data_IF_799916010686
#
_entry.id   IF_799916010686
#
_cell.length_a   1.000
_cell.length_b   1.000
_cell.length_c   1.000
_cell.angle_alpha   90.00
_cell.angle_beta   90.00
_cell.angle_gamma   90.00
#
_symmetry.space_group_name_H-M   'P 1'
#
loop_
_entity.id
_entity.type
_entity.pdbx_description
1 polymer ?
#
# COMPACT_ATOMS: atom_id res chain seq x y z
N UNK A 1 -17.49 -12.15 -1.24
CA UNK A 1 -16.14 -12.29 -0.27
C UNK A 1 -15.68 -13.88 -1.16
N UNK A 2 -16.61 -14.58 -2.02
CA UNK A 2 -16.33 -15.33 -2.78
C UNK A 2 -15.06 -15.23 -3.92
N UNK A 3 -15.53 -13.77 -4.29
CA UNK A 3 -14.03 -12.91 -5.48
C UNK A 3 -12.89 -12.49 -4.72
N UNK A 4 -13.45 -12.18 -3.66
CA UNK A 4 -11.80 -11.36 -2.45
C UNK A 4 -11.51 -13.14 -2.31
N UNK A 5 -12.00 -13.57 -1.56
CA UNK A 5 -11.04 -15.04 -1.35
C UNK A 5 -10.34 -15.88 -2.32
N UNK A 6 -11.14 -16.04 -3.64
CA UNK A 6 -10.42 -16.21 -4.47
C UNK A 6 -9.16 -15.73 -5.21
N UNK A 7 -9.10 -14.35 -4.83
CA UNK A 7 -8.09 -13.77 -5.41
C UNK A 7 -6.58 -13.76 -4.34
N UNK A 8 -7.42 -13.50 -3.13
CA UNK A 8 -6.32 -14.11 -2.08
C UNK A 8 -5.93 -15.06 -1.47
N UNK A 9 -6.60 -15.90 -2.50
CA UNK A 9 -5.80 -17.87 -3.00
C UNK A 9 -4.75 -17.88 -3.45
N UNK A 10 -5.17 -16.96 -5.22
CA UNK A 10 -4.22 -16.94 -6.15
C UNK A 10 -2.94 -15.84 -6.02
N UNK A 11 -3.21 -15.29 -5.37
CA UNK A 11 -1.90 -14.39 -4.93
C UNK A 11 -0.93 -14.95 -3.76
N UNK A 12 -1.91 -15.89 -2.93
CA UNK A 12 -1.48 -16.36 -1.70
C UNK A 12 0.22 -16.23 -1.43
N UNK A 13 1.05 -16.76 -2.49
CA UNK A 13 2.54 -16.89 -2.49
C UNK A 13 3.06 -15.76 -3.05
N UNK A 14 2.75 -14.77 -3.72
CA UNK A 14 2.77 -13.21 -4.02
C UNK A 14 2.94 -12.36 -2.41
N UNK A 15 1.91 -12.44 -2.06
CA UNK A 15 1.28 -11.19 -0.32
C UNK A 15 2.31 -12.72 0.67
N UNK A 16 2.27 -13.79 0.62
CA UNK A 16 3.58 -14.22 1.56
C UNK A 16 5.27 -13.65 0.95
N UNK A 17 5.80 -13.91 0.19
CA UNK A 17 7.05 -13.51 -0.06
C UNK A 17 6.88 -12.07 0.08
N UNK A 18 6.12 -11.27 -0.50
CA UNK A 18 6.47 -9.94 0.03
C UNK A 18 6.51 -9.12 1.74
N UNK A 19 5.36 -10.23 2.38
CA UNK A 19 5.43 -10.06 3.69
C UNK A 19 7.07 -10.85 4.66
N UNK A 20 7.09 -11.79 3.81
CA UNK A 20 8.47 -12.32 4.32
C UNK A 20 9.97 -11.44 4.18
N UNK A 21 10.08 -10.43 2.76
CA UNK A 21 10.98 -9.63 2.05
C UNK A 21 11.05 -8.87 3.12
N UNK A 22 10.57 -8.22 4.15
CA UNK A 22 10.29 -6.76 4.99
C UNK A 22 10.13 -7.10 6.19
N UNK A 23 9.81 -9.01 6.77
CA UNK A 23 9.39 -9.27 7.96
C UNK A 23 8.22 -8.85 8.84
N UNK A 24 6.83 -8.75 8.38
CA UNK A 24 5.94 -8.48 8.69
C UNK A 24 4.89 -9.51 8.58
N UNK A 25 3.90 -9.39 9.25
CA UNK A 25 2.91 -10.52 9.12
C UNK A 25 1.47 -10.16 7.82
N UNK A 26 2.06 -11.32 6.95
CA UNK A 26 1.04 -10.72 5.72
C UNK A 26 -0.35 -11.42 6.07
N UNK A 27 -0.67 -11.33 7.21
CA UNK A 27 -2.47 -11.07 7.43
C UNK A 27 -2.75 -9.42 7.03
N UNK A 28 -1.56 -8.59 7.35
CA UNK A 28 -1.82 -7.24 7.20
C UNK A 28 -2.26 -6.88 5.94
N UNK A 29 -0.93 -7.13 4.96
CA UNK A 29 -1.43 -7.05 3.52
C UNK A 29 -2.96 -7.27 3.14
N UNK A 30 -3.01 -8.64 3.36
CA UNK A 30 -4.46 -9.16 3.54
C UNK A 30 -5.53 -8.24 3.69
N UNK A 31 -5.15 -7.59 5.09
CA UNK A 31 -6.42 -7.26 5.66
C UNK A 31 -6.77 -5.16 4.56
N UNK A 32 -5.46 -4.86 4.00
CA UNK A 32 -5.13 -3.75 3.62
C UNK A 32 -6.60 -4.41 2.05
N UNK A 33 -5.85 -5.39 1.40
CA UNK A 33 -6.02 -5.67 0.17
C UNK A 33 -7.21 -6.17 0.20
N UNK A 34 -8.68 -6.45 1.21
CA UNK A 34 -9.56 -6.67 1.10
C UNK A 34 -10.28 -4.96 1.37
N UNK A 35 -9.98 -4.35 2.36
CA UNK A 35 -10.39 -2.76 2.26
C UNK A 35 -10.50 -2.17 1.22
N UNK A 36 -8.75 -2.45 0.43
CA UNK A 36 -9.22 -1.48 -1.19
C UNK A 36 -10.28 -2.25 -2.05
N UNK A 37 -10.18 -3.70 -2.42
CA UNK A 37 -11.28 -4.32 -3.10
C UNK A 37 -12.74 -3.93 -2.90
N UNK A 38 -13.29 -3.65 -1.18
CA UNK A 38 -14.35 -2.83 -1.17
C UNK A 38 -14.43 -1.72 -1.63
N UNK A 39 -13.97 -0.99 -1.04
CA UNK A 39 -13.42 0.77 -2.02
C UNK A 39 -13.37 0.37 -2.67
N UNK A 40 -12.77 0.13 -4.15
CA UNK A 40 -13.25 -0.28 -5.74
C UNK A 40 -14.38 -0.82 -5.59
N UNK A 41 -15.04 -1.29 -5.13
CA UNK A 41 -16.14 -1.94 -5.44
C UNK A 41 -17.59 -0.85 -5.34
N UNK A 42 -17.38 -0.30 -4.04
CA UNK A 42 -18.60 0.72 -3.69
C UNK A 42 -18.37 1.99 -4.45
N UNK A 43 -17.24 2.59 -4.82
CA UNK A 43 -17.16 3.70 -5.26
C UNK A 43 -17.15 3.58 -6.90
N UNK A 44 -17.28 2.25 -7.50
CA UNK A 44 -17.76 1.86 -8.98
C UNK A 44 -18.97 1.63 -9.38
N UNK A 45 -19.72 1.42 -7.98
CA UNK A 45 -21.26 1.31 -7.66
C UNK A 45 -22.05 2.29 -7.74
N UNK A 46 -21.23 3.19 -6.96
CA UNK A 46 -22.34 4.72 -6.38
C UNK A 46 -21.73 5.40 -8.08
N UNK A 47 -20.77 5.30 -8.30
CA UNK A 47 -20.58 5.99 -9.96
C UNK A 47 -21.21 5.50 -10.70
N UNK A 48 -21.38 3.85 -11.12
CA UNK A 48 -22.25 3.46 -12.16
C UNK A 48 -23.71 4.29 -11.70
N UNK A 49 -24.15 4.07 -10.68
CA UNK A 49 -25.43 4.65 -10.66
C UNK A 49 -26.25 6.13 -10.67
N UNK A 50 -24.30 6.75 -10.84
CA UNK A 50 -24.44 8.10 -10.53
C UNK A 50 -24.81 8.88 -11.96
N UNK A 51 -23.57 7.99 -13.02
CA UNK A 51 -23.62 8.89 -14.53
C UNK A 51 -23.70 7.19 -15.16
N UNK A 52 -24.69 7.40 -16.04
CA UNK A 52 -24.73 6.22 -17.49
C UNK A 52 -24.12 6.41 -18.31
N UNK A 53 -22.85 7.06 -18.25
CA UNK A 53 -21.85 7.56 -19.20
C UNK A 53 -19.94 6.90 -19.07
N UNK A 54 -20.12 5.55 -19.91
CA UNK A 54 -19.12 4.66 -20.16
C UNK A 54 -17.83 5.76 -20.06
N UNK A 55 -18.10 6.62 -20.85
CA UNK A 55 -16.43 7.59 -21.69
C UNK A 55 -15.96 8.44 -20.07
N UNK A 56 -16.60 8.46 -19.27
CA UNK A 56 -16.12 9.68 -18.13
C UNK A 56 -15.32 9.31 -17.05
N UNK A 57 -15.79 7.88 -17.13
CA UNK A 57 -15.23 6.77 -15.97
C UNK A 57 -13.55 6.54 -16.36
N UNK A 58 -13.19 6.40 -17.93
CA UNK A 58 -11.91 6.30 -18.45
C UNK A 58 -11.16 7.15 -18.02
N UNK A 59 -11.47 8.46 -18.20
CA UNK A 59 -10.63 9.38 -17.89
C UNK A 59 -10.54 10.30 -16.73
N UNK A 60 -10.96 9.52 -15.66
CA UNK A 60 -10.85 10.00 -14.06
C UNK A 60 -9.85 8.46 -13.35
N UNK A 61 -9.79 7.73 -14.47
CA UNK A 61 -9.20 6.54 -14.10
C UNK A 61 -7.89 6.67 -13.89
N UNK A 62 -6.92 7.82 -14.58
CA UNK A 62 -5.83 8.57 -14.46
C UNK A 62 -5.34 8.90 -12.75
N UNK A 63 -6.17 9.11 -12.00
CA UNK A 63 -6.23 9.82 -10.39
C UNK A 63 -6.50 8.72 -9.98
N UNK A 64 -6.72 7.38 -10.40
CA UNK A 64 -6.88 6.40 -9.34
C UNK A 64 -5.81 5.89 -8.85
N UNK A 65 -5.56 4.91 -7.81
CA UNK A 65 -4.50 4.29 -7.34
C UNK A 65 -4.42 3.09 -7.98
N UNK A 66 -3.38 2.99 -7.78
CA UNK A 66 -2.43 2.11 -9.12
C UNK A 66 -2.54 0.62 -8.47
N UNK A 67 -2.64 -0.52 -9.06
CA UNK A 67 -2.67 -2.33 -8.39
C UNK A 67 -3.34 -2.34 -7.75
N UNK A 68 -3.27 -3.18 -7.19
CA UNK A 68 -4.05 -4.16 -6.44
C UNK A 68 -4.68 -3.67 -5.12
N UNK A 69 -3.30 -3.16 -4.34
CA UNK A 69 -3.37 -2.56 -3.44
C UNK A 69 -3.53 -1.36 -3.02
N UNK A 70 -4.35 -0.57 -4.68
CA UNK A 70 -4.63 0.97 -4.38
C UNK A 70 -3.07 1.85 -4.05
N UNK A 71 -2.09 1.91 -4.17
CA UNK A 71 -0.98 2.72 -4.11
C UNK A 71 -0.84 3.42 -4.91
N UNK A 72 -1.20 4.93 -4.58
CA UNK A 72 -0.77 6.35 -5.46
C UNK A 72 0.58 6.52 -5.80
N UNK A 73 0.69 6.81 -6.84
CA UNK A 73 1.89 7.20 -7.58
C UNK A 73 3.10 8.16 -6.69
N UNK A 74 2.66 8.80 -5.85
CA UNK A 74 3.20 9.66 -5.17
C UNK A 74 3.48 8.84 -3.51
N UNK A 75 2.53 7.97 -2.97
CA UNK A 75 2.82 7.27 -2.29
C UNK A 75 4.31 6.28 -2.46
N UNK A 76 3.78 5.94 -3.63
CA UNK A 76 5.08 4.56 -4.20
C UNK A 76 6.33 5.47 -3.93
N UNK A 77 6.21 7.00 -4.60
CA UNK A 77 7.78 7.85 -4.56
C UNK A 77 8.09 8.24 -3.24
N UNK A 78 7.20 8.40 -2.08
CA UNK A 78 7.90 8.35 -0.50
C UNK A 78 7.93 7.06 -0.02
N UNK A 79 7.52 5.86 -0.42
CA UNK A 79 7.79 4.56 0.33
C UNK A 79 9.08 4.39 -0.31
N UNK A 80 9.84 4.77 -1.72
CA UNK A 80 10.95 4.16 -2.24
C UNK A 80 12.50 5.71 -1.54
N UNK A 81 11.75 7.14 -1.41
CA UNK A 81 12.45 8.12 -0.54
C UNK A 81 12.90 7.75 0.58
N UNK A 82 11.69 7.18 1.24
CA UNK A 82 11.87 6.93 2.64
C UNK A 82 12.91 5.36 2.85
N UNK A 83 12.75 4.57 1.98
CA UNK A 83 14.09 3.43 2.17
C UNK A 83 15.15 3.86 2.19
N UNK A 84 15.66 5.33 1.73
CA UNK A 84 17.42 5.39 1.44
C UNK A 84 17.44 7.17 2.30
N UNK A 85 16.34 7.48 2.61
CA UNK A 85 16.61 8.45 3.84
C UNK A 85 17.11 7.91 4.98
N UNK A 86 18.48 8.16 5.74
CA UNK A 86 18.96 7.46 6.32
C UNK A 86 17.99 8.14 8.07
N UNK A 87 17.42 9.49 7.96
CA UNK A 87 17.42 10.25 8.55
C UNK A 87 15.31 10.30 8.62
N UNK A 88 15.04 9.47 7.63
CA UNK A 88 13.54 9.50 7.51
C UNK A 88 13.25 8.59 9.12
N UNK A 89 12.03 9.15 9.68
CA UNK A 89 11.31 8.01 10.76
C UNK A 89 10.56 6.88 9.82
N UNK A 90 10.79 6.66 9.29
CA UNK A 90 10.45 5.93 8.20
C UNK A 90 11.58 4.79 7.75
N UNK A 91 12.31 5.44 7.53
CA UNK A 91 14.01 4.22 7.36
C UNK A 91 13.93 2.65 7.71
N UNK A 92 13.89 1.51 7.29
CA UNK A 92 13.88 0.47 7.69
C UNK A 92 15.24 -0.28 8.13
N UNK A 93 16.20 0.80 7.64
CA UNK A 93 17.21 0.06 7.49
C UNK A 93 18.02 -0.57 6.33
N UNK A 94 19.52 -0.49 6.91
CA UNK A 94 20.62 -0.94 5.36
C UNK A 94 19.90 -1.96 4.49
N UNK A 95 19.59 -3.15 5.41
CA UNK A 95 19.44 -4.13 4.54
C UNK A 95 18.40 -4.35 3.56
N UNK A 96 17.22 -3.13 3.81
CA UNK A 96 16.13 -2.71 2.73
C UNK A 96 16.33 -1.58 1.58
N UNK A 97 16.87 -0.81 2.11
CA UNK A 97 17.75 0.40 0.63
C UNK A 97 17.55 -0.02 -0.33
N UNK A 98 17.57 -1.40 -1.06
CA UNK A 98 17.75 -1.64 -2.52
C UNK A 98 16.30 -2.69 -2.89
N UNK A 99 15.53 -2.66 -2.02
CA UNK A 99 14.39 -3.61 -2.12
C UNK A 99 13.89 -3.09 -3.40
N UNK A 100 13.44 -2.01 -3.60
CA UNK A 100 12.73 -1.56 -4.87
C UNK A 100 13.52 -0.42 -5.98
N UNK A 101 14.99 -1.01 -6.20
CA UNK A 101 15.89 -0.27 -7.14
C UNK A 101 15.53 -0.62 -8.86
N UNK A 102 15.40 0.38 -9.33
CA UNK A 102 15.59 0.17 -10.64
C UNK A 102 16.73 -0.62 -11.67
N UNK A 103 16.51 -1.15 -12.65
CA UNK A 103 17.54 -1.43 -13.42
C UNK A 103 18.50 0.30 -13.99
N UNK A 104 19.60 0.11 -14.11
CA UNK A 104 20.11 1.18 -14.46
C UNK A 104 19.41 1.75 -16.14
N UNK A 105 19.45 2.91 -16.32
CA UNK A 105 19.09 3.18 -18.07
C UNK A 105 17.65 3.41 -18.04
N UNK A 106 16.71 3.11 -17.73
CA UNK A 106 15.34 2.98 -17.51
C UNK A 106 14.31 4.34 -16.89
N UNK A 107 13.39 4.29 -17.55
CA UNK A 107 12.84 5.43 -17.00
C UNK A 107 12.03 4.81 -15.73
N UNK A 108 12.09 5.52 -14.86
CA UNK A 108 11.56 4.94 -13.35
C UNK A 108 9.99 5.32 -13.48
N UNK A 109 9.59 6.54 -13.95
CA UNK A 109 7.82 6.22 -13.62
C UNK A 109 7.75 5.28 -14.45
N UNK A 110 8.05 5.37 -15.95
CA UNK A 110 7.26 4.02 -16.31
C UNK A 110 7.27 2.81 -15.67
N UNK A 111 8.72 2.89 -14.99
CA UNK A 111 9.41 0.82 -14.85
C UNK A 111 8.47 1.19 -13.37
N UNK A 112 8.05 2.13 -12.39
CA UNK A 112 7.06 2.17 -11.52
C UNK A 112 5.87 1.63 -11.34
N UNK A 113 5.06 2.30 -12.51
CA UNK A 113 3.93 2.18 -12.96
C UNK A 113 3.99 0.70 -13.50
N UNK A 114 4.50 0.02 -14.40
CA UNK A 114 4.51 -1.12 -14.23
C UNK A 114 4.61 -2.21 -13.49
N UNK A 115 5.45 -2.02 -12.42
CA UNK A 115 5.42 -2.55 -10.96
C UNK A 115 4.30 -2.75 -10.19
N UNK A 116 3.49 -1.73 -10.65
CA UNK A 116 2.42 -1.35 -9.82
C UNK A 116 1.03 -1.65 -10.31
N UNK A 117 0.84 -1.89 -11.54
CA UNK A 117 0.27 -2.61 -11.86
C UNK A 117 0.39 -3.72 -13.02
N UNK A 118 1.17 -4.68 -12.40
CA UNK A 118 1.53 -5.83 -13.10
C UNK A 118 0.69 -6.87 -12.70
N UNK A 119 0.11 -7.61 -13.48
CA UNK A 119 -0.82 -8.85 -13.37
C UNK A 119 -0.64 -9.86 -12.51
N UNK A 120 1.02 -10.16 -12.08
CA UNK A 120 1.38 -10.94 -10.90
C UNK A 120 1.44 -10.17 -10.03
N UNK A 121 1.12 -9.03 -9.87
CA UNK A 121 0.79 -8.23 -8.16
C UNK A 121 2.03 -8.07 -7.40
N UNK A 122 3.13 -8.98 -7.41
CA UNK A 122 4.18 -8.97 -6.42
C UNK A 122 4.54 -7.71 -6.22
N UNK A 123 4.80 -6.97 -6.94
CA UNK A 123 5.26 -5.14 -6.58
C UNK A 123 4.14 -4.54 -5.99
N UNK A 124 2.84 -5.00 -6.35
CA UNK A 124 1.83 -4.31 -5.63
C UNK A 124 1.68 -4.20 -4.04
N UNK A 125 2.04 -5.79 -4.13
CA UNK A 125 1.72 -6.08 -2.18
C UNK A 125 3.36 -6.02 -1.82
N UNK A 126 4.73 -6.09 -2.53
CA UNK A 126 5.76 -5.50 -1.47
C UNK A 126 5.70 -3.99 -1.36
N UNK A 127 5.28 -3.16 -2.33
CA UNK A 127 5.18 -1.70 -2.05
C UNK A 127 4.37 -1.46 -0.94
N UNK A 128 2.61 -2.40 -0.78
CA UNK A 128 2.23 -2.28 0.44
C UNK A 128 2.86 -2.87 1.63
N UNK A 129 3.46 -3.96 1.47
CA UNK A 129 4.37 -4.44 2.69
C UNK A 129 5.55 -3.68 3.18
N UNK A 130 6.27 -2.83 2.53
CA UNK A 130 7.41 -1.82 3.18
C UNK A 130 6.26 -0.52 3.60
N UNK A 131 5.22 -0.23 2.92
CA UNK A 131 4.59 1.04 3.62
C UNK A 131 4.45 0.98 4.87
N UNK A 132 3.58 -0.51 5.19
CA UNK A 132 3.56 -1.02 6.42
C UNK A 132 4.23 -1.38 7.22
N UNK A 133 5.34 -1.61 7.29
CA UNK A 133 6.77 -1.72 7.82
C UNK A 133 7.02 -0.23 8.04
N UNK A 134 7.16 0.43 7.19
CA UNK A 134 7.85 2.02 7.89
C UNK A 134 6.71 2.67 8.62
N UNK A 135 5.47 2.22 8.63
CA UNK A 135 4.50 2.98 9.43
C UNK A 135 4.65 2.56 10.93
N UNK A 136 4.83 1.13 10.69
CA UNK A 136 4.63 0.62 12.20
C UNK A 136 6.52 0.67 13.08
N UNK A 137 7.06 1.06 12.26
CA UNK A 137 8.41 1.68 12.61
C UNK A 137 8.97 2.98 13.13
N UNK A 138 8.06 3.70 12.45
CA UNK A 138 7.45 5.17 12.66
C UNK A 138 7.38 5.21 14.00
N UNK A 139 6.09 4.35 14.21
CA UNK A 139 5.11 4.74 15.61
C UNK A 139 6.42 3.82 16.47
N UNK A 140 6.76 2.69 16.62
CA UNK A 140 7.57 1.72 17.64
C UNK A 140 9.13 2.87 17.82
N UNK A 141 9.00 3.55 16.90
CA UNK A 141 10.62 4.22 17.43
C UNK A 141 10.32 5.60 18.17
N UNK A 142 9.11 6.17 17.66
CA UNK A 142 8.48 6.82 18.70
C UNK A 142 8.01 6.35 20.10
N UNK A 143 8.23 5.49 20.38
CA UNK A 143 7.82 4.89 21.85
C UNK A 143 6.32 4.24 21.72
N UNK A 144 5.63 4.03 20.67
CA UNK A 144 4.24 4.02 20.52
C UNK A 144 4.29 2.60 19.84
N UNK A 145 4.56 1.48 20.38
CA UNK A 145 4.58 0.39 19.29
C UNK A 145 3.13 -0.51 18.79
N UNK A 146 2.78 -0.38 17.53
CA UNK A 146 1.60 -0.33 16.92
C UNK A 146 1.52 -2.30 16.43
N UNK A 147 2.05 -2.43 16.36
CA UNK A 147 2.94 -4.48 15.77
C UNK A 147 1.86 -5.33 16.00
N UNK A 148 0.84 -5.37 16.95
CA UNK A 148 -0.52 -5.66 17.57
C UNK A 148 -1.44 -5.11 17.18
N UNK A 149 -1.55 -3.89 16.37
CA UNK A 149 -3.14 -3.16 16.09
C UNK A 149 -3.08 -3.02 15.00
N UNK A 150 -3.75 -4.10 14.38
CA UNK A 150 -3.82 -4.16 12.33
C UNK A 150 -4.81 -3.29 12.51
N UNK A 151 -6.18 -2.33 13.65
CA UNK A 151 -7.10 -1.57 13.33
C UNK A 151 -6.09 -0.29 12.96
N UNK A 152 -5.38 0.15 13.73
CA UNK A 152 -4.46 1.53 13.80
C UNK A 152 -3.68 1.41 12.42
N UNK A 153 -2.85 0.08 12.00
CA UNK A 153 -2.34 0.49 11.09
C UNK A 153 -3.33 0.15 9.34
N UNK A 154 -4.36 -0.18 9.68
CA UNK A 154 -4.66 -0.06 8.48
C UNK A 154 -5.10 1.32 8.36
N UNK A 155 -5.80 1.76 9.57
CA UNK A 155 -5.75 3.24 9.21
C UNK A 155 -4.97 3.77 8.72
N UNK A 156 -3.62 3.90 9.45
CA UNK A 156 -2.27 4.88 8.95
C UNK A 156 -2.26 4.48 7.48
N UNK A 157 -2.20 2.97 7.08
CA UNK A 157 -2.43 2.90 5.58
C UNK A 157 -3.48 3.56 4.53
N UNK A 158 -4.43 3.78 5.02
CA UNK A 158 -5.75 4.61 4.30
C UNK A 158 -5.37 5.86 4.77
N UNK A 159 -4.88 6.48 5.76
CA UNK A 159 -4.64 8.36 5.42
C UNK A 159 -3.26 8.87 5.31
N UNK A 160 -2.64 7.87 4.95
CA UNK A 160 -1.24 8.12 4.31
C UNK A 160 -0.50 8.73 5.74
N UNK A 161 0.99 8.71 5.03
CA UNK A 161 2.41 9.29 5.52
C UNK A 161 2.58 11.05 6.24
N UNK A 162 1.76 11.67 5.81
CA UNK A 162 1.12 12.91 6.24
C UNK A 162 0.48 13.02 7.49
N UNK A 163 -0.43 11.97 7.86
CA UNK A 163 -0.95 11.92 8.65
C UNK A 163 -1.19 11.25 9.57
N UNK A 164 0.37 10.26 9.70
CA UNK A 164 0.81 9.18 10.88
C UNK A 164 1.61 10.39 11.51
N UNK A 165 0.45 10.37 12.40
CA UNK A 165 1.25 11.00 13.92
C UNK A 165 1.37 10.25 15.18
N UNK A 166 2.54 9.38 15.55
CA UNK A 166 2.54 8.37 16.55
C UNK A 166 2.04 9.46 18.03
N UNK A 167 1.33 9.16 18.94
CA UNK A 167 0.60 9.37 19.79
C UNK A 167 0.12 8.27 20.61
N UNK A 168 0.06 8.05 22.18
CA UNK A 168 -0.87 7.34 23.20
C UNK A 168 -1.95 6.90 23.06
N UNK A 169 -2.74 7.88 22.45
CA UNK A 169 -4.31 7.23 21.98
C UNK A 169 -4.24 7.43 20.35
N UNK A 170 -4.08 6.54 19.61
CA UNK A 170 -4.42 7.13 18.55
C UNK A 170 -5.98 6.44 17.82
N UNK A 171 -6.37 6.98 17.19
CA UNK A 171 -7.68 7.09 16.53
C UNK A 171 -7.65 6.22 15.37
N UNK A 172 -8.88 5.18 15.66
CA UNK A 172 -9.30 4.32 14.37
C UNK A 172 -10.03 5.07 13.29
N UNK A 173 -10.06 4.55 12.08
CA UNK A 173 -10.75 4.97 11.07
C UNK A 173 -10.55 6.38 10.71
N UNK A 174 -10.98 6.92 9.33
CA UNK A 174 -10.64 8.10 8.86
C UNK A 174 -10.38 8.05 7.53
N UNK A 175 -11.19 8.99 6.75
CA UNK A 175 -10.92 9.06 5.01
C UNK A 175 -10.01 10.43 4.77
N UNK A 176 -9.64 10.50 4.22
CA UNK A 176 -8.79 11.45 3.42
C UNK A 176 -9.79 12.05 2.87
#
# INVERSE_FOLDING_TARGET
WKTVTASVIKDRDGIKRAAETVDIDPRLIVSDLIVEQLRVYFSARELYQKYFEPLKILSNMNKMSLGVMGIKEATAIQIENHLKDKNSPYYLGEKYENLLDYPANQNIDKERYSRLTDEKHYYSYLYAAIYLKQMITQWKNAGFDISNRPEIIGTLFNVGFPQSKPNPIPKVGGST
#
